data_IF_716968026309
#
_entry.id   IF_716968026309
#
_cell.length_a   1.000
_cell.length_b   1.000
_cell.length_c   1.000
_cell.angle_alpha   90.00
_cell.angle_beta   90.00
_cell.angle_gamma   90.00
#
_symmetry.space_group_name_H-M   'P 1'
#
loop_
_entity.id
_entity.type
_entity.pdbx_description
1 polymer ?
#
# COMPACT_ATOMS: atom_id res chain seq x y z
N UNK A 1 -10.69 -6.45 7.62
CA UNK A 1 -9.31 -6.27 8.32
C UNK A 1 -9.59 -4.90 8.91
N UNK A 2 -8.81 -4.39 10.03
CA UNK A 2 -9.06 -3.44 10.63
C UNK A 2 -9.26 -1.76 9.73
N UNK A 3 -8.39 -1.76 9.28
CA UNK A 3 -8.09 -0.64 7.75
C UNK A 3 -9.60 -0.06 7.21
N UNK A 4 -10.31 -1.48 7.10
CA UNK A 4 -11.11 -1.41 5.97
C UNK A 4 -12.91 -2.05 6.41
N UNK A 5 -12.87 -2.19 7.63
CA UNK A 5 -13.80 -2.32 8.74
C UNK A 5 -14.63 -3.77 8.51
N UNK A 6 -13.58 -4.61 7.79
CA UNK A 6 -14.61 -5.95 7.20
C UNK A 6 -13.29 -7.39 7.85
N UNK A 7 -14.08 -8.24 6.87
CA UNK A 7 -13.59 -9.55 7.36
C UNK A 7 -12.38 -10.15 6.29
N UNK A 8 -11.29 -10.22 6.50
CA UNK A 8 -10.04 -10.78 5.26
C UNK A 8 -9.29 -12.02 5.76
N UNK A 9 -8.77 -12.71 4.71
CA UNK A 9 -7.50 -14.02 4.53
C UNK A 9 -6.79 -13.34 3.45
N UNK A 10 -5.42 -13.10 3.48
CA UNK A 10 -4.05 -12.88 3.05
C UNK A 10 -3.05 -13.51 3.18
N UNK A 11 -2.83 -14.00 2.10
CA UNK A 11 -1.06 -15.03 1.72
C UNK A 11 -0.56 -13.87 1.88
N UNK A 12 0.17 -12.72 2.41
CA UNK A 12 1.10 -12.45 2.34
C UNK A 12 2.72 -12.34 3.39
N UNK A 13 3.54 -12.50 2.98
CA UNK A 13 4.55 -12.81 4.02
C UNK A 13 4.87 -11.68 4.84
N UNK A 14 4.81 -10.56 4.33
CA UNK A 14 4.73 -9.63 5.75
C UNK A 14 3.04 -9.33 6.53
N UNK A 15 2.00 -10.08 6.38
CA UNK A 15 1.18 -10.57 7.01
C UNK A 15 1.49 -11.32 8.26
N UNK A 16 1.74 -12.92 7.78
CA UNK A 16 2.61 -14.10 8.35
C UNK A 16 3.47 -13.42 9.13
N UNK A 17 4.35 -12.83 9.12
CA UNK A 17 5.48 -11.59 10.05
C UNK A 17 5.12 -11.08 11.13
N UNK A 18 3.63 -9.64 10.90
CA UNK A 18 2.97 -9.21 11.82
C UNK A 18 1.89 -9.91 12.53
N UNK A 19 1.59 -10.79 11.75
CA UNK A 19 0.24 -11.62 12.59
C UNK A 19 0.55 -12.33 13.78
N UNK A 20 1.62 -13.44 13.71
CA UNK A 20 2.61 -13.99 14.36
C UNK A 20 2.72 -12.86 16.06
N UNK A 21 4.02 -11.48 15.79
CA UNK A 21 4.11 -11.25 16.75
C UNK A 21 3.26 -10.24 17.66
N UNK A 22 1.80 -10.19 16.90
CA UNK A 22 0.39 -9.65 17.03
C UNK A 22 -0.18 -11.02 18.43
N UNK A 23 -0.15 -12.03 17.69
CA UNK A 23 -1.05 -13.37 18.85
C UNK A 23 -0.01 -13.30 19.96
N UNK A 24 1.59 -13.08 19.68
CA UNK A 24 2.63 -13.30 21.26
C UNK A 24 2.10 -12.34 21.87
N UNK A 25 1.82 -10.97 21.52
CA UNK A 25 1.81 -10.05 22.45
C UNK A 25 0.05 -10.13 22.97
N UNK A 26 -0.92 -10.22 22.53
CA UNK A 26 -1.91 -10.80 23.26
C UNK A 26 -1.97 -11.52 24.36
N UNK A 27 -1.13 -12.99 24.08
CA UNK A 27 -1.25 -13.95 25.21
C UNK A 27 -0.32 -13.39 26.24
N UNK A 28 1.03 -12.26 26.01
CA UNK A 28 1.28 -12.29 27.45
C UNK A 28 0.66 -10.81 27.87
N UNK A 29 -0.17 -9.97 27.43
CA UNK A 29 -0.67 -8.82 27.59
C UNK A 29 -1.81 -9.56 28.54
N UNK A 30 -2.68 -10.64 27.84
CA UNK A 30 -3.29 -11.32 28.70
C UNK A 30 -3.13 -11.89 30.31
N UNK A 31 -1.71 -12.52 30.36
CA UNK A 31 -0.78 -13.43 31.22
C UNK A 31 -0.92 -12.03 32.62
N UNK A 32 -0.73 -10.73 31.97
CA UNK A 32 -0.38 -9.90 32.76
C UNK A 32 -1.77 -9.02 33.00
N UNK A 33 -2.80 -9.27 32.96
CA UNK A 33 -4.21 -8.65 33.10
C UNK A 33 -3.72 -7.17 32.24
N UNK A 34 -3.26 -7.10 30.76
CA UNK A 34 -2.93 -5.71 30.49
C UNK A 34 -4.13 -5.66 29.09
N UNK A 35 -4.14 -4.69 28.21
CA UNK A 35 -4.49 -4.59 26.81
C UNK A 35 -3.80 -4.37 25.40
N UNK A 36 -3.57 -4.55 24.64
CA UNK A 36 -3.17 -4.51 23.35
C UNK A 36 -4.12 -3.38 21.95
N UNK A 37 -3.35 -3.25 21.43
CA UNK A 37 -4.41 -2.11 20.19
C UNK A 37 -4.62 -3.76 19.50
N UNK A 38 -5.51 -3.26 18.91
CA UNK A 38 -6.26 -4.17 17.11
C UNK A 38 -5.06 -4.11 16.40
N UNK A 39 -5.06 -5.41 15.89
CA UNK A 39 -3.85 -5.57 14.84
C UNK A 39 -4.77 -4.70 13.62
N UNK A 40 -4.59 -3.63 13.20
CA UNK A 40 -4.44 -2.66 12.35
C UNK A 40 -3.27 -2.53 10.72
N UNK A 41 -3.30 -3.68 10.04
CA UNK A 41 -2.68 -4.55 9.14
C UNK A 41 -2.59 -2.93 7.69
N UNK A 42 -1.76 -3.44 7.08
CA UNK A 42 -2.01 -2.71 5.66
C UNK A 42 -1.46 -3.59 4.80
N UNK A 43 -2.64 -3.84 4.04
CA UNK A 43 -2.20 -5.09 3.09
C UNK A 43 -0.80 -4.26 2.22
N UNK A 44 0.59 -5.74 1.91
CA UNK A 44 1.77 -4.98 1.65
C UNK A 44 1.84 -6.68 1.01
N UNK A 45 2.20 -6.45 -0.34
CA UNK A 45 2.69 -7.39 -1.39
C UNK A 45 3.51 -7.05 -2.38
N UNK A 46 4.64 -7.62 -3.23
CA UNK A 46 5.56 -7.40 -3.68
C UNK A 46 5.89 -8.79 -4.59
N UNK A 47 6.89 -7.91 -5.29
CA UNK A 47 7.35 -8.97 -6.24
C UNK A 47 8.46 -8.91 -6.99
N UNK A 48 8.99 -8.96 -7.38
CA UNK A 48 10.60 -9.32 -8.16
C UNK A 48 10.95 -10.37 -9.24
N UNK A 49 11.13 -10.17 -10.15
CA UNK A 49 11.22 -10.78 -11.41
C UNK A 49 12.20 -10.07 -12.61
N UNK A 50 13.11 -10.78 -13.08
CA UNK A 50 14.30 -10.17 -13.93
C UNK A 50 14.90 -9.04 -13.26
N UNK A 51 14.74 -8.07 -13.80
CA UNK A 51 15.31 -6.27 -13.62
C UNK A 51 14.28 -5.90 -13.05
N UNK A 52 12.95 -5.94 -12.62
CA UNK A 52 11.54 -5.68 -12.27
C UNK A 52 11.39 -5.95 -11.37
N UNK A 53 11.08 -4.79 -10.18
CA UNK A 53 10.38 -4.85 -8.68
C UNK A 53 9.85 -3.86 -8.34
N UNK A 54 8.42 -4.81 -8.49
CA UNK A 54 7.05 -3.68 -7.66
C UNK A 54 6.59 -3.98 -6.42
N UNK A 55 6.05 -3.80 -5.70
CA UNK A 55 5.38 -3.40 -4.67
C UNK A 55 4.03 -2.72 -4.36
N UNK A 56 2.61 -3.26 -3.75
CA UNK A 56 1.54 -2.93 -3.73
C UNK A 56 1.21 -2.71 -2.41
N UNK A 57 0.46 -1.71 -2.04
CA UNK A 57 0.16 -1.29 -0.42
C UNK A 57 -1.78 -1.16 -0.68
N UNK A 58 -2.13 -1.33 -0.29
CA UNK A 58 -3.86 -0.69 0.20
C UNK A 58 -4.66 -1.76 -0.18
N UNK A 59 -5.88 -1.43 -1.25
CA UNK A 59 -6.92 -2.24 -1.15
C UNK A 59 -7.01 -2.09 -3.45
N UNK A 60 -7.43 -2.76 -4.00
CA UNK A 60 -7.07 -2.58 -5.50
C UNK A 60 -8.75 -2.59 -5.64
N UNK A 61 -9.35 -1.74 -5.48
CA UNK A 61 -11.08 -1.39 -6.08
C UNK A 61 -11.14 0.04 -5.81
N UNK A 62 -12.41 0.14 -7.24
CA UNK A 62 -12.18 1.40 -7.37
C UNK A 62 -12.04 1.65 -8.81
N UNK A 63 -11.77 3.13 -9.19
CA UNK A 63 -11.08 3.48 -10.50
C UNK A 63 -9.69 3.51 -10.42
N UNK A 64 -8.92 3.19 -11.82
CA UNK A 64 -7.64 3.47 -11.75
C UNK A 64 -7.15 4.60 -12.28
N UNK A 65 -6.09 5.06 -11.76
CA UNK A 65 -4.82 6.35 -12.82
C UNK A 65 -3.84 5.58 -12.82
N UNK A 66 -3.01 5.85 -13.99
CA UNK A 66 -1.73 4.98 -14.34
C UNK A 66 -0.67 6.49 -14.62
N UNK A 67 0.33 6.38 -13.79
CA UNK A 67 0.91 7.30 -13.79
C UNK A 67 2.80 6.81 -14.16
N UNK A 68 3.37 7.52 -14.81
CA UNK A 68 5.10 7.49 -15.02
C UNK A 68 4.83 6.98 -16.20
N UNK A 69 5.92 6.72 -16.35
CA UNK A 69 6.26 5.32 -17.77
C UNK A 69 6.72 4.29 -17.80
N UNK A 70 5.39 3.46 -18.28
CA UNK A 70 4.61 2.33 -18.72
C UNK A 70 5.24 1.72 -19.37
N UNK A 71 6.03 2.10 -20.46
CA UNK A 71 6.76 1.74 -21.82
C UNK A 71 7.39 0.79 -21.51
N UNK A 72 7.25 -1.01 -21.86
CA UNK A 72 8.27 -1.88 -21.65
C UNK A 72 9.40 -1.72 -22.42
N UNK A 73 9.52 -0.80 -23.74
CA UNK A 73 10.67 -0.67 -24.10
C UNK A 73 11.68 0.19 -23.75
N UNK A 74 11.49 1.13 -23.01
CA UNK A 74 11.62 1.47 -21.92
C UNK A 74 13.13 1.10 -20.93
N UNK A 75 14.37 2.01 -21.18
CA UNK A 75 15.54 1.16 -20.82
C UNK A 75 15.48 1.30 -19.10
N UNK A 76 14.45 1.73 -18.21
CA UNK A 76 13.98 1.72 -16.83
C UNK A 76 12.62 2.22 -16.64
N UNK A 77 11.73 1.37 -16.70
CA UNK A 77 10.13 1.34 -16.68
C UNK A 77 9.91 2.09 -15.33
N UNK A 78 9.43 2.66 -15.20
CA UNK A 78 9.30 3.61 -13.94
C UNK A 78 7.74 4.12 -13.78
N UNK A 79 6.75 3.13 -13.23
CA UNK A 79 5.21 3.88 -13.14
C UNK A 79 4.53 3.42 -12.15
N UNK A 80 3.08 3.87 -11.97
CA UNK A 80 2.67 3.29 -10.76
C UNK A 80 1.05 3.44 -11.43
N UNK A 81 0.01 3.01 -10.10
CA UNK A 81 -1.31 3.27 -10.34
C UNK A 81 -1.58 3.83 -8.72
N UNK A 82 -2.32 4.60 -8.97
CA UNK A 82 -3.78 4.50 -7.50
C UNK A 82 -5.19 4.08 -8.10
N UNK A 83 -5.21 2.98 -7.01
CA UNK A 83 -6.74 3.26 -6.81
C UNK A 83 -7.79 3.69 -5.89
N UNK A 84 -8.26 4.54 -6.50
CA UNK A 84 -9.84 5.20 -6.18
C UNK A 84 -10.90 5.00 -6.29
N UNK A 85 -11.34 4.78 -4.43
CA UNK A 85 -13.27 4.47 -4.40
C UNK A 85 -13.50 5.64 -3.21
N UNK A 86 -14.61 6.13 -3.93
CA UNK A 86 -15.51 7.07 -2.89
C UNK A 86 -14.34 8.04 -2.84
N UNK A 87 -14.14 8.64 -3.89
CA UNK A 87 -12.91 10.03 -3.37
C UNK A 87 -11.54 9.95 -3.08
N UNK A 88 -11.31 8.61 -2.47
CA UNK A 88 -10.01 8.42 -1.95
C UNK A 88 -9.29 7.78 -2.53
N UNK A 89 -7.81 7.80 -2.60
CA UNK A 89 -7.24 6.51 -2.72
C UNK A 89 -6.90 5.47 -1.69
N UNK A 90 -7.30 4.25 -2.13
CA UNK A 90 -7.34 3.44 -1.12
C UNK A 90 -6.57 2.60 -1.93
N UNK A 91 -5.61 2.24 -3.24
CA UNK A 91 -4.57 1.02 -2.84
C UNK A 91 -3.03 1.91 -3.83
N UNK A 92 -2.52 1.72 -4.12
CA UNK A 92 -1.20 2.14 -4.73
C UNK A 92 -0.06 1.04 -5.23
N UNK A 93 0.52 0.88 -6.58
CA UNK A 93 1.19 0.14 -6.93
C UNK A 93 2.39 1.03 -7.54
N UNK A 94 3.33 0.34 -7.61
CA UNK A 94 4.70 1.31 -8.10
C UNK A 94 5.81 0.26 -8.52
N UNK A 95 6.03 0.51 -9.77
CA UNK A 95 7.18 -0.25 -10.19
C UNK A 95 8.73 0.33 -10.35
N UNK A 96 9.81 -0.27 -10.19
CA UNK A 96 11.30 0.28 -10.35
C UNK A 96 11.21 1.86 -9.37
N UNK A 97 10.43 1.34 -7.70
CA UNK A 97 10.61 2.55 -6.79
C UNK A 97 11.78 2.43 -6.14
N UNK A 98 12.35 4.05 -5.63
CA UNK A 98 13.28 3.51 -4.60
C UNK A 98 12.63 3.71 -3.14
N UNK A 99 13.72 3.09 -2.16
CA UNK A 99 12.80 3.39 -0.88
C UNK A 99 12.74 4.18 -0.52
N UNK A 100 12.73 5.59 -0.59
CA UNK A 100 11.81 6.73 -0.18
C UNK A 100 10.58 6.80 -0.93
N UNK A 101 10.81 6.11 -2.26
CA UNK A 101 9.24 6.55 -3.24
C UNK A 101 8.00 5.39 -2.83
N UNK A 102 8.79 4.19 -2.29
CA UNK A 102 8.01 3.18 -1.62
C UNK A 102 7.42 3.81 -0.38
N UNK A 103 8.31 4.30 0.49
CA UNK A 103 7.41 4.25 1.84
C UNK A 103 6.51 5.79 1.51
N UNK A 104 6.41 6.37 0.70
CA UNK A 104 5.63 7.82 0.08
C UNK A 104 4.71 6.57 -0.13
N UNK A 105 4.40 5.75 -1.40
CA UNK A 105 2.75 5.14 -1.44
C UNK A 105 2.32 4.37 -0.24
N UNK A 106 3.58 3.70 0.24
CA UNK A 106 2.65 3.12 1.77
C UNK A 106 2.07 3.99 2.62
N UNK A 107 1.92 5.68 3.06
CA UNK A 107 2.22 6.26 3.60
C UNK A 107 0.49 6.81 2.82
N UNK A 108 0.17 7.18 1.56
CA UNK A 108 -0.62 7.07 0.45
C UNK A 108 -1.90 6.61 1.13
N UNK A 109 -1.69 5.11 1.08
CA UNK A 109 -2.24 3.82 1.14
C UNK A 109 -2.92 3.57 2.58
N UNK A 110 -1.89 4.21 3.62
CA UNK A 110 -2.61 4.01 4.56
C UNK A 110 -3.52 5.21 5.39
N UNK A 111 -3.19 6.44 4.57
CA UNK A 111 -3.90 7.67 4.80
C UNK A 111 -5.12 7.81 4.09
N UNK A 112 -5.42 7.00 2.95
CA UNK A 112 -6.09 7.23 2.39
C UNK A 112 -6.26 9.02 1.79
N UNK A 113 -6.04 9.38 1.34
CA UNK A 113 -6.12 11.17 1.22
C UNK A 113 -6.77 11.38 0.13
N UNK A 114 -7.91 12.10 0.13
CA UNK A 114 -9.14 12.72 -1.07
C UNK A 114 -8.46 13.05 -2.04
N UNK A 115 -9.22 12.95 -3.57
CA UNK A 115 -8.62 13.22 -4.41
C UNK A 115 -9.94 13.76 -5.50
N UNK A 116 -9.93 15.23 -5.58
CA UNK A 116 -10.62 15.72 -6.15
C UNK A 116 -11.04 15.68 -7.75
N UNK A 117 -9.26 15.68 -8.33
CA UNK A 117 -9.04 15.64 -10.06
C UNK A 117 -7.81 14.12 -9.91
N UNK A 118 -8.94 13.67 -10.94
CA UNK A 118 -8.19 12.58 -11.36
C UNK A 118 -6.89 12.59 -12.40
N UNK A 119 -7.19 13.42 -13.35
CA UNK A 119 -5.82 14.47 -14.08
C UNK A 119 -4.24 14.86 -13.47
N UNK A 120 -4.81 15.43 -12.05
CA UNK A 120 -3.91 15.59 -11.67
C UNK A 120 -2.80 14.76 -10.94
N UNK A 121 -3.57 13.30 -10.78
CA UNK A 121 -2.75 11.81 -10.00
C UNK A 121 -2.00 11.42 -11.14
N UNK A 122 -1.98 11.40 -12.51
CA UNK A 122 -2.14 11.06 -13.76
C UNK A 122 -0.73 12.16 -13.63
N UNK A 123 -0.80 12.93 -13.94
CA UNK A 123 0.63 14.39 -14.20
C UNK A 123 1.57 14.76 -12.61
N UNK A 124 1.06 13.86 -11.40
CA UNK A 124 1.91 14.36 -10.14
C UNK A 124 2.67 13.09 -9.99
N UNK A 125 1.63 11.57 -10.22
CA UNK A 125 2.05 10.15 -9.86
C UNK A 125 2.68 10.66 -8.37
N UNK A 126 4.04 9.99 -8.76
CA UNK A 126 5.05 10.05 -6.90
C UNK A 126 5.32 11.54 -6.27
N UNK A 127 4.82 12.73 -7.12
CA UNK A 127 4.89 14.09 -6.67
C UNK A 127 3.83 13.88 -5.79
N UNK A 128 2.61 13.54 -6.07
CA UNK A 128 1.27 13.63 -5.02
C UNK A 128 2.01 12.72 -3.63
N UNK A 129 2.40 11.31 -4.15
CA UNK A 129 3.01 10.63 -2.80
C UNK A 129 3.78 11.57 -1.94
N UNK A 130 4.21 11.80 -2.30
CA UNK A 130 5.77 12.95 -1.73
C UNK A 130 5.06 13.96 -0.81
N UNK A 131 4.14 14.72 -1.08
CA UNK A 131 3.05 15.95 -0.88
C UNK A 131 2.68 15.49 0.43
N UNK A 132 1.78 13.78 1.01
CA UNK A 132 1.31 13.24 1.98
C UNK A 132 2.14 13.63 2.75
#
# INVERSE_FOLDING_TARGET
MKLYDDIRRVEHVDHARKSAEQAVKAIKASDEGKTIDDYDYLPYFYSRAFDLSWQFYGDNVGDTVLFGDNDPASPKPKFGSYWIKDGKVVGVFLEGGSPDENKAIAKVARVQPAVENLDFLTKEGLSFACKI
#
